data_IF_933955534756
#
_entry.id   IF_933955534756
#
_cell.length_a   1.000
_cell.length_b   1.000
_cell.length_c   1.000
_cell.angle_alpha   90.00
_cell.angle_beta   90.00
_cell.angle_gamma   90.00
#
_symmetry.space_group_name_H-M   'P 1'
#
loop_
_entity.id
_entity.type
_entity.pdbx_description
1 polymer ?
#
# COMPACT_ATOMS: atom_id res chain seq x y z
N UNK A 1 -45.99 -11.42 -8.04
CA UNK A 1 -45.46 -12.11 -6.95
C UNK A 1 -46.20 -10.95 -5.90
N UNK A 2 -47.46 -11.47 -4.82
CA UNK A 2 -47.70 -10.22 -3.86
C UNK A 2 -47.14 -9.78 -2.65
N UNK A 3 -46.83 -7.98 -2.83
CA UNK A 3 -46.47 -7.72 -1.77
C UNK A 3 -46.47 -8.56 -0.54
N UNK A 4 -47.87 -8.72 -0.14
CA UNK A 4 -47.97 -9.07 1.22
C UNK A 4 -47.20 -10.28 1.30
N UNK A 5 -47.58 -11.36 0.46
CA UNK A 5 -46.56 -12.44 0.51
C UNK A 5 -44.93 -12.76 0.88
N UNK A 6 -44.51 -11.43 0.49
CA UNK A 6 -43.15 -11.24 0.55
C UNK A 6 -42.90 -10.26 1.95
N UNK A 7 -43.83 -9.88 2.65
CA UNK A 7 -43.80 -8.93 3.89
C UNK A 7 -43.83 -10.07 5.27
N UNK A 8 -44.84 -10.94 4.88
CA UNK A 8 -44.58 -12.47 5.58
C UNK A 8 -43.15 -13.00 5.71
N UNK A 9 -42.83 -13.36 4.44
CA UNK A 9 -41.84 -13.75 4.35
C UNK A 9 -40.50 -13.34 4.97
N UNK A 10 -40.35 -12.08 4.82
CA UNK A 10 -39.20 -11.46 5.42
C UNK A 10 -39.41 -11.07 7.22
N UNK A 11 -40.58 -11.05 7.65
CA UNK A 11 -40.71 -11.04 8.84
C UNK A 11 -40.57 -12.54 9.66
N UNK A 12 -41.19 -13.93 9.07
CA UNK A 12 -41.00 -15.04 9.40
C UNK A 12 -39.36 -15.23 9.45
N UNK A 13 -38.30 -14.26 8.64
CA UNK A 13 -36.80 -14.59 8.29
C UNK A 13 -36.68 -14.04 9.67
N UNK A 14 -36.72 -12.90 9.93
CA UNK A 14 -36.64 -11.90 10.57
C UNK A 14 -36.69 -12.38 12.42
N UNK A 15 -37.63 -13.20 12.63
CA UNK A 15 -38.01 -14.25 13.64
C UNK A 15 -36.52 -14.88 14.35
N UNK A 16 -36.84 -15.93 12.92
CA UNK A 16 -35.90 -17.06 13.00
C UNK A 16 -34.54 -16.41 12.96
N UNK A 17 -33.85 -15.66 12.36
CA UNK A 17 -32.70 -15.00 12.40
C UNK A 17 -32.27 -14.40 14.40
N UNK A 18 -33.39 -13.58 14.61
CA UNK A 18 -32.98 -13.44 16.11
C UNK A 18 -33.29 -14.92 16.72
N UNK A 19 -34.00 -15.58 16.32
CA UNK A 19 -33.73 -17.04 17.49
C UNK A 19 -32.06 -17.64 17.43
N UNK A 20 -31.58 -17.80 15.78
CA UNK A 20 -30.12 -18.42 15.83
C UNK A 20 -29.19 -17.54 16.25
N UNK A 21 -29.70 -15.68 16.23
CA UNK A 21 -28.83 -15.23 17.00
C UNK A 21 -28.67 -16.10 18.56
N UNK A 22 -29.77 -15.92 19.42
CA UNK A 22 -29.70 -15.73 20.84
C UNK A 22 -29.25 -17.44 20.89
N UNK A 23 -29.29 -18.21 19.94
CA UNK A 23 -28.70 -19.79 20.29
C UNK A 23 -27.01 -19.31 19.91
N UNK A 24 -26.72 -19.00 19.37
CA UNK A 24 -25.59 -18.72 18.89
C UNK A 24 -24.71 -17.78 20.24
N UNK A 25 -25.29 -16.72 20.64
CA UNK A 25 -24.93 -16.30 21.79
C UNK A 25 -24.52 -16.73 23.06
N UNK A 26 -25.74 -17.67 23.66
CA UNK A 26 -25.59 -18.74 24.37
C UNK A 26 -24.43 -20.05 24.26
N UNK A 27 -24.25 -20.42 23.38
CA UNK A 27 -23.42 -20.89 22.39
C UNK A 27 -22.02 -20.58 22.89
N UNK A 28 -21.68 -19.06 22.68
CA UNK A 28 -20.52 -18.24 22.67
C UNK A 28 -20.43 -18.33 24.76
N UNK A 29 -21.09 -18.24 25.54
CA UNK A 29 -21.02 -18.16 26.41
C UNK A 29 -20.29 -19.31 27.24
N UNK A 30 -21.01 -20.53 26.68
CA UNK A 30 -20.71 -21.91 27.34
C UNK A 30 -19.36 -22.10 27.03
N UNK A 31 -18.84 -21.84 25.24
CA UNK A 31 -17.71 -21.84 24.81
C UNK A 31 -16.98 -21.11 25.71
N UNK A 32 -16.74 -19.96 26.34
CA UNK A 32 -16.07 -19.28 26.93
C UNK A 32 -16.16 -19.75 28.44
N UNK A 33 -16.80 -20.58 29.17
CA UNK A 33 -16.80 -21.40 30.43
C UNK A 33 -15.64 -22.36 30.18
N UNK A 34 -16.07 -23.33 28.94
CA UNK A 34 -15.48 -24.62 28.89
C UNK A 34 -13.99 -24.33 28.46
N UNK A 35 -13.72 -22.81 27.50
CA UNK A 35 -12.53 -22.99 26.47
C UNK A 35 -12.12 -21.03 26.99
N UNK A 36 -11.76 -21.24 28.05
CA UNK A 36 -11.55 -19.60 28.38
C UNK A 36 -10.20 -19.16 27.19
N UNK A 37 -9.03 -19.98 27.50
CA UNK A 37 -8.32 -19.66 26.61
C UNK A 37 -8.10 -19.39 25.04
N UNK A 38 -9.17 -20.07 24.64
CA UNK A 38 -9.41 -20.08 23.11
C UNK A 38 -10.44 -18.97 22.95
N UNK A 39 -11.48 -19.05 24.30
CA UNK A 39 -12.32 -17.24 23.84
C UNK A 39 -11.71 -16.42 23.78
N UNK A 40 -10.57 -16.08 24.52
CA UNK A 40 -9.18 -15.12 24.56
C UNK A 40 -8.72 -14.90 23.12
N UNK A 41 -8.25 -15.84 22.84
CA UNK A 41 -7.63 -16.28 21.26
C UNK A 41 -8.41 -15.61 20.52
N UNK A 42 -9.71 -15.87 20.12
CA UNK A 42 -10.80 -15.64 19.43
C UNK A 42 -11.24 -13.76 19.87
N UNK A 43 -11.13 -13.60 20.71
CA UNK A 43 -11.51 -11.97 20.95
C UNK A 43 -10.59 -11.20 20.09
N UNK A 44 -8.85 -11.50 21.01
CA UNK A 44 -7.55 -11.24 19.82
C UNK A 44 -8.00 -11.03 18.14
N UNK A 45 -8.45 -11.68 18.08
CA UNK A 45 -8.77 -12.36 16.63
C UNK A 45 -9.74 -10.91 15.55
N UNK A 46 -10.84 -11.00 16.78
CA UNK A 46 -11.97 -9.87 15.98
C UNK A 46 -11.41 -8.28 16.70
N UNK A 47 -10.59 -8.08 17.57
CA UNK A 47 -10.36 -6.68 17.97
C UNK A 47 -8.60 -6.23 18.21
N UNK A 48 -8.41 -6.70 17.10
CA UNK A 48 -7.19 -6.43 16.46
C UNK A 48 -6.49 -5.47 16.81
N UNK A 49 -6.50 -4.34 17.38
CA UNK A 49 -6.08 -3.07 17.49
C UNK A 49 -5.37 -3.11 19.08
N UNK A 50 -5.50 -3.46 19.84
CA UNK A 50 -4.95 -3.87 20.88
C UNK A 50 -3.11 -4.36 20.59
N UNK A 51 -3.00 -5.11 19.76
CA UNK A 51 -1.79 -6.06 19.27
C UNK A 51 -0.50 -5.13 18.69
N UNK A 52 -0.68 -4.10 18.26
CA UNK A 52 -0.25 -4.15 17.30
C UNK A 52 0.86 -2.27 18.14
N UNK A 53 1.69 -2.80 18.89
CA UNK A 53 2.32 -1.56 19.56
C UNK A 53 3.71 -1.95 18.84
N UNK A 54 4.18 -2.29 17.43
CA UNK A 54 5.16 -2.19 16.63
C UNK A 54 5.96 -0.56 16.76
N UNK A 55 4.95 0.53 16.76
CA UNK A 55 5.18 1.90 16.53
C UNK A 55 7.05 2.32 17.24
N UNK A 56 6.83 1.86 18.26
CA UNK A 56 8.00 2.08 19.74
C UNK A 56 8.50 0.90 19.75
N UNK A 57 8.69 -0.41 18.71
CA UNK A 57 9.36 -1.34 18.67
C UNK A 57 10.61 -0.84 17.97
N UNK A 58 11.96 -0.50 18.05
CA UNK A 58 12.94 -0.45 16.68
C UNK A 58 13.42 -1.72 16.08
N UNK A 59 13.08 -2.44 16.73
CA UNK A 59 13.31 -3.51 15.55
C UNK A 59 12.90 -4.13 14.37
N UNK A 60 11.32 -3.68 14.54
CA UNK A 60 10.20 -3.52 13.46
C UNK A 60 10.50 -2.66 12.37
N UNK A 61 12.03 -1.51 12.82
CA UNK A 61 12.02 -0.09 11.42
C UNK A 61 13.47 -0.40 11.33
N UNK A 62 14.36 -1.60 11.87
CA UNK A 62 15.45 -1.94 11.05
C UNK A 62 16.09 -2.40 10.42
N UNK A 63 16.76 -2.11 9.31
CA UNK A 63 17.23 -2.90 8.06
C UNK A 63 18.65 -2.39 7.71
N UNK A 64 18.77 -3.59 6.92
CA UNK A 64 20.45 -3.30 6.61
C UNK A 64 20.87 -2.25 5.84
N UNK A 65 21.73 -1.73 5.27
CA UNK A 65 22.04 -0.44 4.92
C UNK A 65 22.41 -0.63 3.59
N UNK A 66 21.48 -1.38 2.89
CA UNK A 66 22.16 -1.88 1.12
C UNK A 66 21.16 -1.66 0.75
N UNK A 67 21.28 -1.16 -0.88
CA UNK A 67 20.32 -1.22 -1.73
C UNK A 67 19.06 -2.34 -2.26
N UNK A 68 17.81 -2.29 -2.08
CA UNK A 68 16.89 -3.39 -2.13
C UNK A 68 15.65 -2.72 -2.80
N UNK A 69 14.97 -3.96 -3.38
CA UNK A 69 13.70 -3.34 -3.99
C UNK A 69 12.39 -3.64 -2.56
N UNK A 70 12.03 -2.55 -2.84
CA UNK A 70 10.99 -2.67 -1.89
C UNK A 70 9.45 -3.69 -2.10
N UNK A 71 9.49 -4.92 -3.08
CA UNK A 71 9.04 -5.85 -2.91
C UNK A 71 10.06 -6.71 -1.82
N UNK A 72 10.92 -6.71 -1.93
CA UNK A 72 11.94 -7.81 -0.91
C UNK A 72 11.77 -6.96 0.34
N UNK A 73 12.11 -6.38 0.71
CA UNK A 73 11.69 -4.99 2.03
C UNK A 73 10.00 -5.63 2.22
N UNK A 74 9.00 -5.71 1.73
CA UNK A 74 7.62 -6.58 2.12
C UNK A 74 7.59 -7.28 2.62
N UNK A 75 8.46 -8.22 1.46
CA UNK A 75 8.30 -9.57 2.04
C UNK A 75 9.10 -9.86 3.33
N UNK A 76 10.01 -9.26 3.62
CA UNK A 76 11.13 -9.06 5.47
C UNK A 76 9.19 -8.59 6.28
N UNK A 77 9.21 -8.01 6.17
CA UNK A 77 7.70 -6.81 6.72
C UNK A 77 6.21 -8.15 6.82
N UNK A 78 6.21 -8.75 6.18
CA UNK A 78 5.04 -9.50 5.87
C UNK A 78 5.46 -11.15 6.93
N UNK A 79 6.70 -11.40 6.99
CA UNK A 79 7.65 -12.21 7.80
C UNK A 79 7.80 -11.65 9.65
N UNK A 80 7.68 -10.75 9.83
CA UNK A 80 7.50 -9.79 10.82
C UNK A 80 5.87 -9.72 11.41
N UNK A 81 5.51 -9.45 10.25
CA UNK A 81 3.87 -8.93 11.08
C UNK A 81 3.53 -10.49 11.54
N UNK A 82 3.66 -11.58 10.61
CA UNK A 82 2.95 -12.96 10.57
C UNK A 82 3.00 -13.25 11.68
N UNK A 83 4.27 -13.05 12.78
CA UNK A 83 4.82 -13.37 14.17
C UNK A 83 4.07 -12.49 15.37
N UNK A 84 4.04 -11.34 14.84
CA UNK A 84 2.88 -10.30 15.60
C UNK A 84 1.66 -10.70 15.18
N UNK A 85 1.02 -10.62 14.23
CA UNK A 85 -0.87 -10.90 13.85
C UNK A 85 -1.07 -12.03 13.43
N UNK A 86 -1.05 -13.02 14.41
CA UNK A 86 -1.10 -14.56 14.12
C UNK A 86 -2.70 -14.65 13.36
N UNK A 87 -3.07 -13.40 13.54
CA UNK A 87 -4.76 -13.61 12.40
C UNK A 87 -4.05 -13.11 10.88
N UNK A 88 -3.19 -12.83 10.52
CA UNK A 88 -2.91 -12.21 8.95
C UNK A 88 -2.41 -13.25 8.14
N UNK A 89 -3.32 -13.47 7.33
CA UNK A 89 -3.89 -14.56 6.29
C UNK A 89 -3.58 -13.76 4.81
N UNK A 90 -2.58 -14.78 3.73
CA UNK A 90 -2.89 -14.18 2.24
C UNK A 90 -2.19 -14.96 1.42
N UNK A 91 -1.93 -14.06 0.19
CA UNK A 91 -0.67 -14.94 -1.12
C UNK A 91 -1.38 -14.32 -2.17
N UNK A 92 -0.69 -14.80 -3.36
CA UNK A 92 -0.73 -13.97 -4.68
C UNK A 92 -1.85 -14.77 -5.68
N UNK A 93 -2.44 -14.30 -6.23
CA UNK A 93 -2.71 -14.41 -7.93
C UNK A 93 -1.30 -15.36 -8.60
N UNK A 94 -1.11 -16.27 -8.15
CA UNK A 94 0.07 -17.21 -8.71
C UNK A 94 1.42 -16.83 -9.35
N UNK A 95 1.73 -15.69 -8.29
CA UNK A 95 3.11 -14.57 -8.77
C UNK A 95 3.77 -14.65 -7.04
N UNK A 96 3.36 -15.50 -6.08
CA UNK A 96 4.04 -15.30 -4.73
C UNK A 96 5.51 -15.82 -4.69
N UNK A 97 6.15 -16.15 -5.34
CA UNK A 97 8.15 -15.89 -5.70
C UNK A 97 8.17 -14.93 -5.90
N UNK A 98 7.79 -14.17 -7.23
CA UNK A 98 8.21 -12.52 -7.75
C UNK A 98 7.05 -11.74 -6.67
N UNK A 99 6.58 -12.03 -6.45
CA UNK A 99 6.09 -10.76 -5.78
C UNK A 99 6.06 -10.77 -3.98
N UNK A 100 7.01 -11.57 -3.52
CA UNK A 100 7.65 -12.33 -2.22
C UNK A 100 6.40 -12.05 -1.05
N UNK A 101 5.50 -12.61 -1.51
CA UNK A 101 4.31 -12.51 -0.28
C UNK A 101 4.16 -13.66 0.46
N UNK A 102 5.43 -14.79 0.87
CA UNK A 102 4.86 -16.16 0.93
C UNK A 102 5.18 -15.76 2.75
N UNK A 103 4.49 -16.16 3.62
CA UNK A 103 4.63 -16.21 4.65
C UNK A 103 5.53 -17.68 5.12
N UNK A 104 7.06 -17.64 5.77
CA UNK A 104 7.65 -18.86 5.87
C UNK A 104 7.24 -19.80 7.04
N UNK A 105 7.33 -20.87 7.12
CA UNK A 105 6.71 -21.70 7.95
C UNK A 105 4.90 -21.59 8.59
N UNK A 106 4.37 -21.16 7.52
CA UNK A 106 2.95 -21.01 7.98
C UNK A 106 2.12 -21.90 7.16
N UNK A 107 2.91 -22.68 6.50
CA UNK A 107 2.16 -24.19 5.86
C UNK A 107 1.14 -22.95 4.29
N UNK A 108 0.64 -24.25 3.45
CA UNK A 108 0.06 -23.49 2.58
C UNK A 108 -1.59 -24.02 3.17
N UNK A 109 -2.55 -23.28 2.93
CA UNK A 109 -3.70 -23.68 3.10
C UNK A 109 -4.70 -24.15 2.05
N UNK A 110 -5.09 -25.73 2.10
CA UNK A 110 -5.67 -26.78 1.07
C UNK A 110 -6.82 -27.35 2.16
N UNK A 111 -7.19 -28.87 1.37
CA UNK A 111 -8.01 -29.54 2.10
C UNK A 111 -7.51 -30.32 3.44
N UNK A 112 -6.08 -30.47 3.15
CA UNK A 112 -5.30 -31.12 3.89
C UNK A 112 -4.77 -30.31 5.07
N UNK A 113 -4.48 -29.44 4.90
CA UNK A 113 -4.13 -28.38 5.88
C UNK A 113 -4.95 -26.76 6.14
N UNK A 114 -5.92 -27.00 7.10
CA UNK A 114 -6.85 -25.52 7.55
C UNK A 114 -6.75 -24.86 7.74
N UNK A 115 -5.21 -24.86 8.88
CA UNK A 115 -4.24 -23.96 9.62
C UNK A 115 -3.46 -23.26 8.49
N UNK A 116 -3.46 -23.67 7.54
CA UNK A 116 -2.39 -23.25 6.64
C UNK A 116 -2.34 -21.57 6.72
N UNK A 117 -1.45 -20.59 6.43
CA UNK A 117 -1.89 -18.92 6.41
C UNK A 117 -1.80 -18.71 5.04
N UNK A 118 -0.81 -19.34 3.78
CA UNK A 118 -0.44 -18.98 2.55
C UNK A 118 -1.55 -19.41 1.86
N UNK A 119 -2.56 -18.61 1.25
CA UNK A 119 -3.70 -18.55 0.02
C UNK A 119 -2.54 -18.67 -1.48
N UNK A 120 -3.16 -20.11 -2.17
CA UNK A 120 -2.58 -20.04 -3.68
C UNK A 120 -3.95 -19.38 -3.77
N UNK A 121 -3.89 -18.42 -5.22
CA UNK A 121 -5.59 -18.37 -5.93
C UNK A 121 -5.22 -18.78 -6.97
N UNK A 122 -4.26 -18.81 -7.70
CA UNK A 122 -4.14 -19.26 -8.86
C UNK A 122 -4.24 -17.60 -9.62
N UNK A 123 -4.08 -17.70 -10.99
CA UNK A 123 -4.02 -16.69 -12.32
C UNK A 123 -6.04 -16.07 -12.04
N UNK A 124 -6.43 -15.94 -11.21
CA UNK A 124 -7.88 -15.29 -10.66
C UNK A 124 -7.76 -13.73 -9.29
N UNK A 125 -7.11 -12.63 -10.23
CA UNK A 125 -7.11 -11.59 -9.48
C UNK A 125 -8.29 -10.92 -8.73
N UNK A 126 -9.51 -11.20 -9.96
CA UNK A 126 -10.87 -10.67 -9.21
C UNK A 126 -11.26 -11.42 -8.38
N UNK A 127 -11.39 -12.45 -8.23
CA UNK A 127 -11.77 -13.59 -7.44
C UNK A 127 -10.76 -13.92 -5.95
N UNK A 128 -9.55 -13.48 -6.27
CA UNK A 128 -8.94 -13.40 -5.24
C UNK A 128 -8.82 -12.01 -3.95
N UNK A 129 -9.35 -10.80 -4.87
CA UNK A 129 -9.77 -9.66 -4.23
C UNK A 129 -11.10 -9.49 -3.65
N UNK A 130 -11.96 -10.56 -4.15
CA UNK A 130 -13.07 -10.65 -3.82
C UNK A 130 -13.62 -11.73 -2.66
N UNK A 131 -12.27 -12.64 -2.30
CA UNK A 131 -11.98 -13.63 -1.51
C UNK A 131 -11.53 -13.10 0.05
N UNK A 132 -10.67 -11.85 -0.29
CA UNK A 132 -10.48 -11.34 0.67
C UNK A 132 -11.22 -10.43 1.25
N UNK A 133 -12.02 -9.80 0.49
CA UNK A 133 -13.14 -9.02 0.78
C UNK A 133 -14.25 -10.00 1.99
N UNK A 134 -14.63 -11.40 1.66
CA UNK A 134 -15.37 -12.01 2.01
C UNK A 134 -14.73 -12.34 3.26
N UNK A 135 -13.39 -12.68 3.33
CA UNK A 135 -13.05 -12.77 4.61
C UNK A 135 -12.66 -11.61 5.74
N UNK A 136 -12.70 -10.50 5.21
CA UNK A 136 -12.76 -9.31 6.01
C UNK A 136 -13.99 -9.09 6.57
N UNK A 137 -14.69 -9.05 5.90
CA UNK A 137 -16.13 -9.10 6.10
C UNK A 137 -16.47 -10.08 6.95
N UNK A 138 -16.64 -11.30 7.10
CA UNK A 138 -16.10 -12.02 8.25
C UNK A 138 -15.91 -11.88 9.41
N UNK A 139 -14.99 -11.28 9.27
CA UNK A 139 -14.05 -11.08 10.51
C UNK A 139 -13.12 -12.08 11.45
N UNK A 140 -12.18 -11.07 12.22
CA UNK A 140 -11.29 -12.48 12.71
C UNK A 140 -9.58 -12.76 12.24
N UNK A 141 -10.12 -12.68 10.61
CA UNK A 141 -8.81 -12.53 9.60
C UNK A 141 -8.38 -11.30 9.15
N UNK A 142 -7.07 -11.44 9.44
CA UNK A 142 -7.17 -9.88 7.97
C UNK A 142 -5.87 -10.65 6.79
N UNK A 143 -6.45 -10.30 5.83
CA UNK A 143 -6.13 -10.56 4.48
C UNK A 143 -5.22 -9.89 4.17
N UNK A 144 -4.44 -10.23 3.30
CA UNK A 144 -2.96 -9.41 2.06
C UNK A 144 -3.51 -10.19 1.18
N UNK A 145 -3.46 -9.71 -0.12
CA UNK A 145 -3.46 -10.48 -1.43
C UNK A 145 -2.41 -9.65 -2.97
N UNK A 146 -1.82 -10.28 -3.78
CA UNK A 146 -0.94 -9.62 -4.27
C UNK A 146 -1.09 -10.31 -5.70
N UNK A 147 -0.25 -9.06 -6.51
CA UNK A 147 -0.15 -9.69 -8.20
C UNK A 147 0.55 -8.47 -8.53
N UNK A 148 1.50 -8.75 -9.86
CA UNK A 148 2.00 -7.74 -10.15
C UNK A 148 1.09 -6.05 -10.43
N UNK A 149 1.35 -5.32 -10.34
CA UNK A 149 0.74 -3.89 -10.17
C UNK A 149 -0.26 -3.54 -11.57
N UNK A 150 0.02 -3.58 -12.74
CA UNK A 150 -0.30 -4.03 -14.34
C UNK A 150 -2.08 -4.75 -13.95
N UNK A 151 -1.84 -6.03 -13.37
CA UNK A 151 -2.96 -6.37 -12.87
C UNK A 151 -3.78 -6.06 -11.89
N UNK A 152 -3.04 -4.59 -11.64
CA UNK A 152 -4.46 -4.40 -10.90
C UNK A 152 -6.20 -4.10 -11.49
N UNK A 153 -5.61 -4.10 -12.71
CA UNK A 153 -7.18 -3.64 -13.38
C UNK A 153 -7.74 -5.23 -14.04
N UNK A 154 -7.35 -6.55 -12.91
CA UNK A 154 -8.38 -7.14 -12.70
C UNK A 154 -8.81 -7.42 -11.49
N UNK A 155 -8.12 -6.93 -9.93
CA UNK A 155 -8.42 -5.91 -9.03
C UNK A 155 -9.43 -5.56 -9.05
N UNK A 156 -9.14 -4.44 -9.55
CA UNK A 156 -9.84 -2.80 -9.64
C UNK A 156 -11.78 -3.40 -9.58
N UNK A 157 -12.54 -3.93 -9.60
CA UNK A 157 -13.85 -4.08 -9.54
C UNK A 157 -14.05 -4.28 -8.22
N UNK A 158 -13.23 -5.60 -7.11
CA UNK A 158 -13.09 -5.67 -5.88
C UNK A 158 -12.23 -4.70 -4.85
N UNK A 159 -11.45 -4.58 -5.42
CA UNK A 159 -10.84 -3.77 -4.84
C UNK A 159 -11.53 -2.16 -4.48
N UNK A 160 -12.66 -1.42 -5.74
CA UNK A 160 -13.80 -0.60 -5.60
C UNK A 160 -14.73 -1.34 -4.16
N UNK A 161 -15.02 -2.50 -4.45
CA UNK A 161 -15.77 -3.00 -3.38
C UNK A 161 -15.30 -2.77 -1.98
N UNK A 162 -13.92 -2.64 -1.49
CA UNK A 162 -13.41 -3.00 -0.23
C UNK A 162 -13.04 -1.83 0.19
N UNK A 163 -13.01 -0.72 -0.70
CA UNK A 163 -12.94 0.90 -0.17
C UNK A 163 -14.63 1.02 -0.15
N UNK A 164 -15.26 0.88 -0.86
CA UNK A 164 -17.28 1.54 -0.27
C UNK A 164 -17.71 0.87 1.10
N UNK A 165 -17.25 -0.94 0.82
CA UNK A 165 -17.64 -1.57 2.40
C UNK A 165 -16.84 -1.02 3.32
N UNK A 166 -16.22 -0.27 3.46
CA UNK A 166 -14.94 0.05 4.40
C UNK A 166 -13.96 -0.82 4.74
N UNK A 167 -13.37 -1.97 4.30
CA UNK A 167 -13.03 -3.44 4.54
C UNK A 167 -11.27 -3.19 4.52
N UNK A 168 -10.70 -3.31 5.11
CA UNK A 168 -9.10 -3.50 5.57
C UNK A 168 -8.38 -4.54 5.45
N UNK A 169 -8.58 -4.30 3.54
CA UNK A 169 -7.86 -5.38 2.74
C UNK A 169 -6.45 -4.78 2.47
N UNK A 170 -5.25 -5.38 2.74
CA UNK A 170 -4.24 -4.85 1.59
C UNK A 170 -4.52 -5.55 0.60
N UNK A 171 -3.70 -4.59 -0.25
CA UNK A 171 -3.20 -4.93 -1.58
C UNK A 171 -1.99 -4.73 -2.06
N UNK A 172 -0.73 -5.59 -2.43
CA UNK A 172 0.34 -6.18 -2.31
C UNK A 172 0.94 -6.07 -3.73
N UNK A 173 0.61 -4.65 -4.28
CA UNK A 173 1.40 -4.71 -6.43
C UNK A 173 2.85 -4.63 -5.92
N UNK A 174 3.47 -5.30 -7.04
CA UNK A 174 4.63 -5.17 -7.21
C UNK A 174 5.04 -4.66 -8.36
N UNK A 175 6.27 -5.07 -9.25
CA UNK A 175 6.57 -4.33 -10.49
C UNK A 175 5.65 -3.16 -10.79
N UNK A 176 6.20 -1.81 -10.38
CA UNK A 176 5.31 -0.61 -10.30
C UNK A 176 5.43 0.16 -11.12
N UNK A 177 6.64 0.30 -12.03
CA UNK A 177 6.95 1.15 -13.21
C UNK A 177 7.52 0.67 -13.97
N UNK A 178 7.82 1.58 -15.20
CA UNK A 178 9.38 0.98 -16.48
C UNK A 178 10.33 0.18 -15.76
N UNK A 179 10.56 0.20 -14.27
CA UNK A 179 11.62 -0.87 -13.78
C UNK A 179 11.40 -2.08 -14.00
N UNK A 180 10.37 -2.44 -14.02
CA UNK A 180 10.30 -3.96 -14.61
C UNK A 180 10.91 -4.53 -15.54
N UNK A 181 11.08 -3.22 -16.87
CA UNK A 181 12.60 -3.91 -18.19
C UNK A 181 12.01 -4.66 -19.35
N UNK A 182 12.55 -5.41 -19.23
CA UNK A 182 12.59 -6.18 -19.99
C UNK A 182 11.00 -7.22 -20.61
N UNK A 183 10.59 -7.31 -19.73
CA UNK A 183 9.08 -7.56 -19.71
C UNK A 183 8.00 -6.67 -20.59
N UNK A 184 8.56 -5.73 -20.23
CA UNK A 184 7.99 -4.33 -21.25
C UNK A 184 6.32 -4.01 -21.03
N UNK A 185 5.74 -3.26 -22.50
CA UNK A 185 4.49 -2.57 -21.95
C UNK A 185 3.62 -3.51 -21.35
N UNK A 186 3.48 -4.31 -21.82
CA UNK A 186 2.65 -5.08 -21.21
C UNK A 186 2.59 -6.04 -19.64
N UNK A 187 3.65 -5.65 -19.17
CA UNK A 187 3.89 -5.84 -17.79
C UNK A 187 4.21 -4.53 -16.62
N UNK A 188 4.46 -3.26 -17.77
CA UNK A 188 4.83 -1.89 -17.10
C UNK A 188 3.49 -1.04 -16.89
N UNK A 189 3.28 -0.67 -15.85
CA UNK A 189 2.18 -0.11 -15.60
C UNK A 189 2.41 1.64 -15.71
N UNK A 190 1.22 2.46 -15.71
CA UNK A 190 1.17 3.69 -16.25
C UNK A 190 0.09 4.41 -15.86
N UNK A 191 -0.67 4.18 -16.01
CA UNK A 191 -2.21 4.93 -15.57
C UNK A 191 -2.80 4.37 -13.98
N UNK A 192 -2.37 3.35 -13.76
CA UNK A 192 -2.70 2.10 -12.56
C UNK A 192 -2.88 2.90 -11.67
N UNK A 193 -1.91 3.49 -10.94
CA UNK A 193 -1.44 4.42 -10.06
C UNK A 193 -2.38 5.09 -9.63
N UNK A 194 -2.59 6.49 -10.56
CA UNK A 194 -3.93 7.59 -11.27
C UNK A 194 -4.75 6.78 -10.73
N UNK A 195 -5.56 5.90 -10.67
CA UNK A 195 -6.59 5.08 -11.17
C UNK A 195 -6.88 4.84 -9.33
N UNK A 196 -6.07 3.98 -9.05
CA UNK A 196 -5.85 3.65 -7.30
C UNK A 196 -6.30 4.72 -6.63
N UNK A 197 -5.22 5.86 -6.95
CA UNK A 197 -5.64 7.16 -6.04
C UNK A 197 -7.26 8.10 -6.32
N UNK A 198 -7.26 7.69 -7.76
CA UNK A 198 -8.72 8.43 -7.95
C UNK A 198 -9.68 7.99 -6.93
N UNK A 199 -9.54 6.66 -6.23
CA UNK A 199 -10.77 5.90 -5.48
C UNK A 199 -11.21 6.52 -4.20
N UNK A 200 -12.51 6.91 -3.83
CA UNK A 200 -12.73 7.24 -2.57
C UNK A 200 -12.44 6.51 -1.51
N UNK A 201 -11.87 6.45 -0.42
CA UNK A 201 -11.54 5.66 0.48
C UNK A 201 -10.58 4.68 0.29
N UNK A 202 -9.42 4.74 -0.50
CA UNK A 202 -8.77 3.78 -0.81
C UNK A 202 -7.32 4.24 -0.53
N UNK A 203 -6.55 3.76 0.80
CA UNK A 203 -5.14 4.09 0.42
C UNK A 203 -4.29 3.84 0.09
N UNK A 204 -3.11 4.46 -1.10
CA UNK A 204 -2.01 3.87 -1.49
C UNK A 204 -0.81 4.33 -1.45
N UNK A 205 0.13 3.57 -1.13
CA UNK A 205 1.68 3.64 -0.36
C UNK A 205 2.80 3.48 -2.00
N UNK A 206 3.49 4.35 -1.89
CA UNK A 206 4.77 3.69 -3.34
C UNK A 206 5.90 4.75 -2.41
N UNK A 207 6.22 3.10 -1.55
CA UNK A 207 7.50 3.16 -0.72
C UNK A 207 8.75 3.62 -1.82
N UNK A 208 10.14 4.62 -1.66
CA UNK A 208 11.24 4.88 -1.81
C UNK A 208 11.99 3.85 -1.69
N UNK A 209 12.06 3.35 0.07
CA UNK A 209 13.34 2.97 0.62
C UNK A 209 12.42 1.43 1.93
N UNK A 210 13.50 1.18 2.76
CA UNK A 210 12.55 0.13 3.75
C UNK A 210 11.91 0.61 4.68
N UNK A 211 12.54 2.06 5.16
CA UNK A 211 11.86 2.74 5.94
C UNK A 211 10.62 3.01 5.92
N UNK A 212 9.93 3.56 4.91
CA UNK A 212 9.06 3.98 4.09
C UNK A 212 8.27 2.52 3.55
N UNK A 213 8.92 1.75 3.29
CA UNK A 213 8.17 0.34 3.61
C UNK A 213 7.50 -0.10 4.38
N UNK A 214 8.20 -0.14 5.58
CA UNK A 214 7.68 -0.53 6.99
C UNK A 214 6.44 -0.13 7.41
N UNK A 215 6.70 0.99 7.23
CA UNK A 215 5.54 2.14 7.11
C UNK A 215 4.03 2.15 7.38
N UNK A 216 4.49 1.74 5.78
CA UNK A 216 3.28 0.93 4.60
C UNK A 216 2.52 0.08 5.23
N UNK A 217 3.66 -0.61 5.87
CA UNK A 217 2.88 -1.71 6.19
C UNK A 217 2.82 -1.77 7.76
N UNK A 218 2.87 -1.45 8.27
CA UNK A 218 2.57 -0.37 9.66
C UNK A 218 1.39 0.26 9.27
N UNK A 219 0.67 0.98 8.34
CA UNK A 219 -0.15 1.34 8.06
C UNK A 219 -1.26 0.46 7.52
N UNK A 220 -1.32 -0.33 6.88
CA UNK A 220 -2.18 -1.35 6.49
C UNK A 220 -2.29 -2.45 7.32
N UNK A 221 -1.70 -2.71 8.32
CA UNK A 221 -1.49 -3.47 9.60
C UNK A 221 -3.00 -2.89 10.67
N UNK A 222 -2.40 -1.29 10.36
CA UNK A 222 -3.67 -0.74 11.74
C UNK A 222 -4.50 -0.66 11.19
N UNK A 223 -4.52 -0.60 9.80
CA UNK A 223 -6.23 0.27 9.01
C UNK A 223 -7.28 -0.66 9.78
N UNK A 224 -8.23 0.07 10.01
CA UNK A 224 -9.40 -0.74 10.42
C UNK A 224 -10.82 -0.17 9.54
N UNK A 225 -11.01 0.86 8.15
CA UNK A 225 -12.09 1.02 7.96
C UNK A 225 -11.69 1.16 6.34
N UNK A 226 -10.67 1.07 5.63
CA UNK A 226 -10.12 1.20 4.82
C UNK A 226 -9.27 0.21 3.92
N UNK A 227 -9.40 -0.23 2.38
CA UNK A 227 -8.43 -0.65 1.77
C UNK A 227 -7.24 0.01 1.95
N UNK A 228 -5.64 -0.51 1.95
CA UNK A 228 -4.46 0.03 1.58
C UNK A 228 -3.47 -1.11 0.62
N UNK A 229 -3.41 0.09 -0.46
CA UNK A 229 -2.30 -0.89 -1.43
C UNK A 229 -0.84 -0.33 -1.20
N UNK A 230 -0.22 -1.43 -1.38
CA UNK A 230 1.69 -1.01 -1.42
C UNK A 230 1.80 -1.60 -2.70
N UNK A 231 2.83 -0.52 -3.59
CA UNK A 231 2.97 -0.45 -4.93
C UNK A 231 4.30 -0.63 -5.21
N UNK A 232 4.88 -1.41 -5.28
CA UNK A 232 6.57 -2.08 -4.88
C UNK A 232 7.27 -1.99 -5.46
N UNK A 233 8.73 -1.53 -6.20
CA UNK A 233 9.67 -1.98 -7.18
C UNK A 233 10.32 -3.69 -7.41
N UNK A 234 10.56 -3.10 -8.49
CA UNK A 234 11.11 -4.83 -8.86
C UNK A 234 12.35 -4.47 -8.35
N UNK A 235 13.04 -3.57 -8.96
CA UNK A 235 14.98 -2.29 -8.87
C UNK A 235 15.10 -2.44 -7.66
N UNK A 236 16.16 -2.99 -7.42
CA UNK A 236 16.99 -2.71 -6.05
C UNK A 236 16.94 -0.76 -5.80
N UNK A 237 16.89 -0.30 -4.79
CA UNK A 237 16.61 1.12 -4.56
C UNK A 237 17.61 1.07 -3.41
N UNK A 238 18.47 2.40 -3.18
CA UNK A 238 19.17 2.77 -2.36
C UNK A 238 18.32 3.23 -0.60
N UNK A 239 18.82 2.93 0.62
CA UNK A 239 18.36 3.73 1.69
C UNK A 239 18.51 4.68 1.55
N UNK A 240 17.77 5.55 2.23
CA UNK A 240 17.69 7.28 1.69
C UNK A 240 17.88 7.49 3.57
N UNK A 241 18.73 8.66 3.20
CA UNK A 241 19.09 9.29 4.46
C UNK A 241 17.66 10.29 4.53
N UNK A 242 17.91 10.41 5.31
CA UNK A 242 16.42 11.06 6.16
C UNK A 242 14.66 10.52 6.10
N UNK A 243 14.88 9.27 5.41
CA UNK A 243 13.80 8.40 5.37
C UNK A 243 13.41 8.38 6.77
N UNK A 244 11.71 8.39 7.45
CA UNK A 244 11.72 8.43 8.83
C UNK A 244 9.87 7.86 8.73
N UNK A 245 9.70 7.74 9.72
CA UNK A 245 8.18 7.19 10.45
C UNK A 245 6.96 8.36 9.82
N UNK A 246 8.04 9.32 9.78
CA UNK A 246 7.17 10.76 8.61
C UNK A 246 6.26 10.09 7.94
N UNK A 247 6.81 8.93 7.10
CA UNK A 247 6.16 8.39 6.17
C UNK A 247 4.44 8.40 6.45
N UNK A 248 3.97 7.86 7.37
CA UNK A 248 2.29 7.59 8.24
C UNK A 248 2.16 9.09 8.00
N UNK A 249 2.26 10.08 7.73
CA UNK A 249 1.92 11.12 7.16
C UNK A 249 1.51 11.28 5.69
N UNK A 250 1.90 10.33 4.85
CA UNK A 250 1.92 10.30 3.55
C UNK A 250 2.81 11.12 2.71
N UNK A 251 3.17 12.56 2.92
CA UNK A 251 4.01 13.06 2.27
C UNK A 251 5.13 13.89 3.54
N UNK A 252 6.19 13.76 3.22
CA UNK A 252 7.15 14.99 4.14
C UNK A 252 8.64 15.15 3.29
N UNK A 253 9.15 15.96 4.50
CA UNK A 253 10.30 16.79 4.12
C UNK A 253 11.42 15.51 4.10
N UNK A 254 12.15 15.31 3.03
CA UNK A 254 13.00 13.93 3.48
C UNK A 254 14.50 14.50 3.51
N UNK A 255 14.65 15.47 2.53
CA UNK A 255 16.08 16.40 2.65
C UNK A 255 15.38 17.95 2.89
N UNK A 256 15.86 18.77 3.68
CA UNK A 256 15.64 20.71 3.57
C UNK A 256 16.17 21.37 2.47
N UNK A 257 15.85 22.37 2.12
CA UNK A 257 16.91 23.52 1.94
C UNK A 257 17.48 24.46 2.95
N UNK A 258 18.71 24.92 2.55
CA UNK A 258 19.66 25.62 3.93
C UNK A 258 19.02 26.85 4.37
N UNK A 259 18.22 27.69 3.44
CA UNK A 259 17.27 28.67 3.07
C UNK A 259 16.22 28.22 4.17
N UNK A 260 15.33 29.12 4.73
CA UNK A 260 14.13 29.38 4.93
C UNK A 260 13.04 29.16 3.90
N UNK A 261 13.46 29.45 3.14
CA UNK A 261 12.43 29.30 1.98
C UNK A 261 12.94 29.09 0.93
N UNK A 262 12.91 27.58 0.53
CA UNK A 262 13.86 27.16 -0.52
C UNK A 262 13.45 28.07 -2.22
N UNK A 263 14.51 27.97 -3.21
CA UNK A 263 14.17 27.87 -4.64
C UNK A 263 13.75 27.43 -5.48
N UNK A 264 13.22 26.22 -4.61
CA UNK A 264 12.15 25.25 -5.85
C UNK A 264 12.18 24.26 -4.89
N UNK A 265 11.33 23.29 -4.77
CA UNK A 265 10.52 21.52 -4.38
C UNK A 265 10.69 20.80 -5.17
N UNK A 266 11.27 19.63 -5.11
CA UNK A 266 11.23 18.19 -5.28
C UNK A 266 10.39 17.75 -4.91
N UNK A 267 9.32 16.86 -5.42
CA UNK A 267 8.39 16.22 -5.15
C UNK A 267 8.28 14.67 -6.01
N UNK A 268 8.35 13.72 -5.39
CA UNK A 268 9.17 12.37 -5.87
C UNK A 268 7.95 11.12 -4.93
N UNK A 269 8.01 10.37 -5.64
CA UNK A 269 7.46 8.82 -4.70
C UNK A 269 8.35 7.97 -5.03
N UNK A 270 8.61 6.73 -4.69
CA UNK A 270 9.36 5.32 -5.02
C UNK A 270 10.56 5.63 -5.53
N UNK A 271 10.79 4.73 -6.54
CA UNK A 271 11.85 4.95 -6.94
C UNK A 271 12.04 5.85 -7.36
N UNK A 272 11.62 7.03 -8.11
CA UNK A 272 12.14 8.40 -8.18
C UNK A 272 12.40 9.37 -7.06
N UNK A 273 12.43 8.96 -5.67
CA UNK A 273 12.76 9.71 -5.22
C UNK A 273 14.34 9.92 -4.65
N UNK A 274 15.06 8.27 -5.23
CA UNK A 274 16.22 8.59 -5.60
C UNK A 274 17.02 9.72 -6.43
N UNK A 275 15.87 10.28 -7.40
CA UNK A 275 16.69 10.71 -8.42
C UNK A 275 16.01 12.45 -8.43
N UNK A 276 14.96 12.66 -7.16
CA UNK A 276 15.13 13.73 -6.94
C UNK A 276 16.69 14.60 -6.16
N UNK A 277 16.47 13.23 -5.15
CA UNK A 277 18.51 13.46 -4.03
C UNK A 277 18.87 13.94 -4.68
N UNK A 278 19.51 12.74 -6.03
CA UNK A 278 20.74 13.44 -6.43
C UNK A 278 20.57 14.62 -7.55
N UNK A 279 18.94 14.88 -7.96
CA UNK A 279 18.98 16.32 -8.45
C UNK A 279 19.29 17.65 -7.68
N UNK A 280 18.97 17.68 -6.30
CA UNK A 280 19.05 18.60 -5.44
C UNK A 280 21.07 18.65 -4.95
N UNK A 281 21.22 17.77 -5.15
CA UNK A 281 23.24 17.24 -5.65
C UNK A 281 23.60 18.48 -6.43
N UNK A 282 22.96 18.02 -7.83
CA UNK A 282 23.83 18.57 -8.81
C UNK A 282 23.18 20.07 -9.04
N UNK A 283 21.80 20.61 -8.31
CA UNK A 283 21.67 22.02 -8.19
C UNK A 283 21.95 22.67 -6.98
N UNK A 284 22.59 22.27 -6.16
CA UNK A 284 23.34 22.72 -5.52
C UNK A 284 24.69 23.63 -5.75
N UNK A 285 25.18 22.50 -6.87
CA UNK A 285 26.92 23.10 -7.30
C UNK A 285 26.18 24.10 -8.04
N UNK A 286 25.24 24.13 -8.50
CA UNK A 286 24.87 25.38 -9.63
C UNK A 286 24.42 26.67 -8.30
N UNK A 287 24.61 26.85 -7.15
CA UNK A 287 23.70 27.49 -6.04
C UNK A 287 22.23 27.98 -6.07
N UNK A 288 21.74 26.27 -6.47
CA UNK A 288 19.93 26.61 -6.36
C UNK A 288 19.62 25.55 -5.36
N UNK A 289 19.20 26.05 -4.09
CA UNK A 289 18.69 25.24 -2.93
C UNK A 289 17.22 25.09 -2.81
N UNK A 290 16.99 23.40 -3.06
CA UNK A 290 16.16 23.16 -2.74
C UNK A 290 15.63 22.35 -1.92
N UNK A 291 14.33 22.37 -1.93
CA UNK A 291 13.83 20.98 -0.40
C UNK A 291 13.02 19.74 -1.76
N UNK A 292 13.48 18.51 -0.48
CA UNK A 292 13.19 17.44 -1.66
C UNK A 292 11.91 17.17 -0.32
N UNK A 293 10.98 16.26 -1.37
CA UNK A 293 9.99 15.75 -0.24
C UNK A 293 9.50 14.36 -0.87
N UNK A 294 9.65 13.42 -0.07
CA UNK A 294 9.13 12.24 -0.27
C UNK A 294 7.48 12.26 -0.51
N UNK A 295 6.68 12.01 -1.48
CA UNK A 295 5.20 12.06 -1.49
C UNK A 295 4.77 10.48 -0.93
N UNK A 296 4.91 9.24 -0.23
CA UNK A 296 4.89 7.73 -0.56
C UNK A 296 3.51 7.73 -0.61
N UNK A 297 2.25 8.71 0.14
CA UNK A 297 0.90 8.79 0.31
C UNK A 297 -0.19 9.55 0.30
N UNK A 298 -0.61 9.70 -1.39
CA UNK A 298 -1.27 10.99 -1.90
C UNK A 298 -2.29 11.60 -0.66
N UNK A 299 -2.88 10.35 -0.52
CA UNK A 299 -4.36 10.41 0.04
C UNK A 299 -4.07 10.59 1.48
N UNK A 300 -3.15 10.03 2.21
CA UNK A 300 -2.66 10.48 3.65
C UNK A 300 -2.26 11.63 3.59
N UNK A 301 -1.68 12.39 2.76
CA UNK A 301 -1.06 13.72 2.87
C UNK A 301 -2.07 14.22 2.68
N UNK A 302 -2.94 14.33 2.06
CA UNK A 302 -4.06 15.26 1.96
C UNK A 302 -5.14 15.38 3.24
N UNK A 303 -5.50 14.17 3.93
CA UNK A 303 -5.94 14.32 4.97
C UNK A 303 -5.22 14.83 6.46
N UNK A 304 -3.98 15.46 6.30
CA UNK A 304 -3.37 16.25 6.94
C UNK A 304 -3.91 17.43 7.30
N UNK A 305 -3.49 18.07 8.48
CA UNK A 305 -3.83 19.91 9.09
C UNK A 305 -3.21 20.23 7.95
N UNK A 306 -3.94 21.74 7.87
CA UNK A 306 -3.41 22.57 6.57
C UNK A 306 -2.12 23.28 6.99
N UNK A 307 -1.82 22.98 7.86
CA UNK A 307 -0.47 23.54 8.49
C UNK A 307 0.62 22.47 8.70
N UNK A 308 0.58 21.17 8.20
CA UNK A 308 1.31 20.26 8.04
C UNK A 308 1.78 20.29 6.72
N UNK A 309 0.52 20.31 6.09
CA UNK A 309 0.35 20.70 4.62
C UNK A 309 1.46 21.79 4.20
N UNK A 310 1.12 22.95 4.66
CA UNK A 310 2.08 24.40 4.54
C UNK A 310 3.51 23.95 4.63
N UNK A 311 3.56 23.57 5.98
CA UNK A 311 5.11 23.26 6.59
C UNK A 311 6.05 22.42 5.24
N UNK A 312 5.18 21.22 4.55
CA UNK A 312 6.19 20.17 3.53
C UNK A 312 6.12 21.26 2.08
N UNK A 313 4.76 21.65 2.13
CA UNK A 313 4.49 22.12 0.34
C UNK A 313 4.21 23.62 0.70
N UNK A 314 4.82 24.84 1.36
CA UNK A 314 4.58 25.82 1.35
C UNK A 314 4.29 26.64 0.08
N UNK A 315 3.01 27.73 0.22
CA UNK A 315 2.24 28.27 -1.25
C UNK A 315 3.38 29.42 -1.39
N UNK A 316 4.12 29.47 -0.75
CA UNK A 316 5.47 30.84 -1.35
C UNK A 316 6.08 30.70 -2.34
N UNK A 317 6.50 29.05 -2.06
CA UNK A 317 7.24 28.68 -3.06
C UNK A 317 6.38 27.40 -4.35
N UNK A 318 6.32 28.51 -5.16
CA UNK A 318 5.78 27.95 -6.50
C UNK A 318 6.37 27.27 -7.33
N UNK A 319 7.92 27.24 -7.72
CA UNK A 319 8.38 26.46 -8.58
C UNK A 319 8.22 24.85 -7.79
N UNK A 320 8.07 23.95 -8.31
CA UNK A 320 7.52 22.81 -7.97
C UNK A 320 8.03 21.78 -8.98
N UNK A 321 8.90 20.51 -8.68
CA UNK A 321 8.86 19.54 -9.91
C UNK A 321 8.60 18.18 -9.59
N UNK A 322 7.44 17.69 -10.17
CA UNK A 322 6.98 16.58 -9.33
C UNK A 322 7.81 15.38 -10.28
N UNK A 323 8.17 13.97 -9.96
CA UNK A 323 8.75 13.04 -10.73
C UNK A 323 8.08 11.80 -10.45
N UNK A 324 7.56 11.14 -11.22
CA UNK A 324 6.74 9.78 -11.07
C UNK A 324 7.07 8.90 -12.49
N UNK A 325 7.63 7.83 -12.11
CA UNK A 325 8.04 7.15 -13.40
C UNK A 325 6.44 5.90 -13.80
N UNK A 326 4.85 6.67 -13.87
CA UNK A 326 4.09 6.71 -14.31
C UNK A 326 3.01 7.64 -15.01
N UNK A 327 1.53 7.99 -14.87
CA UNK A 327 1.26 9.12 -15.30
C UNK A 327 1.19 10.18 -14.11
N UNK A 328 1.65 11.24 -14.77
CA UNK A 328 1.54 12.66 -14.21
C UNK A 328 0.38 13.14 -13.92
N UNK A 329 -0.89 12.03 -14.41
CA UNK A 329 -1.98 12.57 -13.90
C UNK A 329 -2.46 12.58 -12.34
N UNK A 330 -2.97 13.82 -11.70
CA UNK A 330 -3.15 14.07 -10.21
C UNK A 330 -2.06 15.20 -9.68
N UNK A 331 -0.90 15.12 -10.52
CA UNK A 331 0.39 15.90 -9.99
C UNK A 331 -0.15 17.26 -10.09
N UNK A 332 -0.64 17.89 -10.78
CA UNK A 332 -1.35 19.33 -10.96
C UNK A 332 -1.84 20.07 -9.31
N UNK A 333 -2.55 19.21 -8.69
CA UNK A 333 -2.66 19.90 -7.31
C UNK A 333 -1.34 19.96 -6.52
N UNK A 334 -0.33 19.19 -6.66
CA UNK A 334 0.48 19.43 -6.20
C UNK A 334 1.91 20.42 -6.41
N UNK A 335 2.15 20.60 -7.52
CA UNK A 335 2.48 21.14 -8.45
C UNK A 335 2.33 22.98 -8.64
N UNK A 336 1.08 23.15 -8.78
CA UNK A 336 0.44 24.18 -9.00
C UNK A 336 0.44 24.22 -10.88
N UNK A 337 0.28 25.76 -11.59
CA UNK A 337 0.19 26.28 -12.11
C UNK A 337 1.75 25.98 -13.02
N UNK A 338 2.49 27.22 -12.17
CA UNK A 338 3.61 27.27 -12.49
C UNK A 338 4.97 25.82 -12.10
N UNK A 339 4.67 25.14 -11.81
CA UNK A 339 5.48 23.75 -11.77
C UNK A 339 5.23 23.03 -12.88
N UNK A 340 6.03 22.01 -12.58
CA UNK A 340 6.46 20.80 -14.02
C UNK A 340 6.39 19.43 -13.64
N UNK A 341 5.69 18.27 -14.39
CA UNK A 341 5.85 16.64 -13.77
C UNK A 341 6.74 16.19 -15.10
N UNK A 342 7.90 15.43 -14.35
CA UNK A 342 8.47 14.60 -15.06
C UNK A 342 7.99 12.70 -14.73
N UNK A 343 7.40 12.58 -15.94
CA UNK A 343 6.36 11.56 -15.95
C UNK A 343 6.44 10.91 -17.08
N UNK A 344 5.48 9.61 -17.21
CA UNK A 344 5.69 8.81 -17.97
C UNK A 344 4.38 9.68 -19.73
N UNK A 345 5.11 9.43 -20.79
CA UNK A 345 4.36 10.40 -21.76
C UNK A 345 3.52 9.44 -22.52
N UNK A 346 3.77 8.32 -22.15
CA UNK A 346 2.82 6.84 -23.10
C UNK A 346 3.33 5.72 -22.41
N UNK A 347 2.81 4.47 -22.91
CA UNK A 347 3.64 3.27 -22.52
C UNK A 347 5.19 3.20 -22.84
N UNK A 348 5.64 2.24 -21.92
CA UNK A 348 6.74 1.63 -21.96
C UNK A 348 7.41 1.15 -23.25
N UNK A 349 8.57 0.74 -22.80
CA UNK A 349 9.09 -0.54 -23.85
C UNK A 349 9.81 -1.36 -23.44
N UNK A 350 10.09 -2.59 -24.15
CA UNK A 350 11.02 -3.52 -23.83
C UNK A 350 12.76 -3.15 -23.52
N UNK A 351 13.36 -3.09 -22.56
CA UNK A 351 14.83 -2.92 -22.79
C UNK A 351 15.39 -3.48 -21.15
N UNK A 352 16.37 -2.98 -20.78
CA UNK A 352 16.45 -2.66 -19.49
C UNK A 352 16.43 -1.84 -18.83
N UNK A 353 16.07 -1.80 -17.33
CA UNK A 353 15.79 -0.59 -16.95
C UNK A 353 16.31 0.53 -16.82
N UNK A 354 17.47 0.81 -16.75
CA UNK A 354 18.45 2.02 -16.30
C UNK A 354 18.17 2.74 -17.93
N UNK A 355 18.24 2.11 -19.01
CA UNK A 355 18.08 2.97 -20.38
C UNK A 355 16.71 2.90 -20.23
N UNK A 356 15.67 2.00 -20.06
CA UNK A 356 14.10 2.70 -20.21
C UNK A 356 13.68 4.66 -18.99
N UNK A 357 14.51 4.14 -17.97
CA UNK A 357 14.74 5.55 -17.20
C UNK A 357 14.98 6.71 -17.95
N UNK A 358 16.31 6.22 -18.47
CA UNK A 358 17.30 7.66 -19.35
C UNK A 358 16.23 7.45 -20.39
N UNK A 359 15.51 7.09 -21.50
CA UNK A 359 15.18 7.38 -22.95
C UNK A 359 13.83 8.00 -22.77
N UNK A 360 12.75 7.82 -21.39
CA UNK A 360 11.63 8.47 -20.69
C UNK A 360 12.43 9.96 -20.33
N UNK A 361 13.43 10.19 -20.25
CA UNK A 361 13.49 11.58 -18.79
C UNK A 361 13.72 11.29 -17.69
N UNK A 362 13.87 10.13 -17.12
CA UNK A 362 14.00 10.19 -15.43
C UNK A 362 15.66 10.06 -15.25
N UNK A 363 16.07 11.33 -15.68
CA UNK A 363 17.88 11.81 -15.46
C UNK A 363 17.64 13.00 -14.67
N UNK A 364 18.61 13.29 -14.04
CA UNK A 364 19.32 14.54 -13.02
C UNK A 364 19.26 15.51 -14.08
N UNK A 365 19.62 15.73 -14.60
CA UNK A 365 19.43 17.06 -16.25
C UNK A 365 18.24 17.48 -16.44
N UNK A 366 17.43 16.23 -16.37
CA UNK A 366 16.21 16.50 -17.04
C UNK A 366 14.96 17.29 -15.75
N UNK A 367 15.34 16.94 -14.23
CA UNK A 367 14.97 17.59 -13.29
C UNK A 367 15.09 18.66 -12.83
#
# INVERSE_FOLDING_TARGET
MCIRDSYSHYQTLTVDSAAEEARWNEMMEAYKDEFPELKAKWETYHYPLQAINTYNDDSYWEFEDKPQATRNLSGVMINRLKDILPNLIGGAADLAPSTKTYMKGEGDFSSTNRAGRNLHFGVRELAMAAIANGIALHGGLRPYVSTFFVFSDYVKPMARLSALMKLPVTYVFTHDSIGVGEDGPTHEPIEQLAMLRAMPNFNVFRPADATETAAAWYYAATATSAPTALVLSRQNLPQLKGASRLTLRGGYILQDSEKEVPDAILIATGSEVQLAVAAKAALAEEGIDVRVVSMPSMDVFDRQVKEYQEKVLPNAVRKRVAIEALSGFGWGKYVGLDGKVVAMPGFGASAPANLLFEKFGFTVDNV
#
